data_IF_353652390491
#
_entry.id   IF_353652390491
#
_cell.length_a   1.000
_cell.length_b   1.000
_cell.length_c   1.000
_cell.angle_alpha   90.00
_cell.angle_beta   90.00
_cell.angle_gamma   90.00
#
_symmetry.space_group_name_H-M   'P 1'
#
loop_
_entity.id
_entity.type
_entity.pdbx_description
1 polymer ?
#
# COMPACT_ATOMS: atom_id res chain seq x y z
N UNK A 1 -28.58 22.44 7.40
CA UNK A 1 -27.61 22.08 6.69
C UNK A 1 -26.39 20.58 6.86
N UNK A 2 -26.13 20.01 6.02
CA UNK A 2 -25.05 18.82 6.43
C UNK A 2 -23.78 19.29 6.79
N UNK A 3 -23.03 18.50 7.96
CA UNK A 3 -22.18 18.99 8.51
C UNK A 3 -21.20 18.68 7.61
N UNK A 4 -20.01 19.38 7.18
CA UNK A 4 -19.14 19.06 6.23
C UNK A 4 -18.13 18.30 6.93
N UNK A 5 -18.11 17.44 7.58
CA UNK A 5 -17.16 16.58 8.33
C UNK A 5 -16.00 16.33 7.78
N UNK A 6 -14.72 16.53 8.04
CA UNK A 6 -13.49 16.37 6.99
C UNK A 6 -13.27 14.66 7.66
N UNK A 7 -12.79 14.08 6.08
CA UNK A 7 -12.35 12.91 6.06
C UNK A 7 -11.31 13.05 6.36
N UNK A 8 -10.67 11.47 7.15
CA UNK A 8 -8.90 11.15 7.18
C UNK A 8 -9.30 9.51 6.78
N UNK A 9 -8.23 9.48 5.81
CA UNK A 9 -7.40 8.26 5.43
C UNK A 9 -6.41 7.91 5.25
N UNK A 10 -5.88 6.90 5.33
CA UNK A 10 -4.80 6.48 5.90
C UNK A 10 -4.26 5.65 4.85
N UNK A 11 -2.96 5.69 3.65
CA UNK A 11 -2.79 5.17 2.77
C UNK A 11 -1.15 3.93 3.07
N UNK A 12 -1.18 2.77 2.77
CA UNK A 12 -0.18 2.18 3.37
C UNK A 12 0.84 1.84 2.23
N UNK A 13 2.15 2.48 1.84
CA UNK A 13 3.18 2.33 0.97
C UNK A 13 2.90 2.90 -0.09
N UNK A 14 2.07 4.89 0.08
CA UNK A 14 1.85 5.53 -0.07
C UNK A 14 3.31 6.58 -1.13
N UNK A 15 4.14 6.05 -0.83
CA UNK A 15 5.31 6.83 -1.50
C UNK A 15 5.77 7.14 -2.88
N UNK A 16 5.26 5.76 -3.86
CA UNK A 16 5.11 5.32 -5.21
C UNK A 16 3.85 4.85 -6.05
N UNK A 17 3.73 4.73 -7.09
CA UNK A 17 2.70 3.49 -7.97
C UNK A 17 1.42 3.61 -7.22
N UNK A 18 0.33 2.71 -7.26
CA UNK A 18 -0.52 2.82 -7.37
C UNK A 18 -0.95 3.80 -5.67
N UNK A 19 -0.21 3.59 -4.56
CA UNK A 19 -0.06 4.31 -3.45
C UNK A 19 -0.26 5.66 -3.59
N UNK A 20 0.74 6.14 -3.97
CA UNK A 20 0.85 7.47 -4.32
C UNK A 20 -0.15 7.79 -5.11
N UNK A 21 -0.85 7.88 -6.40
CA UNK A 21 -2.28 7.97 -7.05
C UNK A 21 -2.98 8.11 -6.23
N UNK A 22 -3.07 6.45 -5.37
CA UNK A 22 -4.28 7.10 -4.13
C UNK A 22 -4.54 8.08 -3.76
N UNK A 23 -3.02 8.20 -2.98
CA UNK A 23 -2.97 9.54 -2.13
C UNK A 23 -3.56 10.67 -2.67
N UNK A 24 -2.76 10.94 -4.44
CA UNK A 24 -3.77 12.47 -5.11
C UNK A 24 -4.27 12.32 -5.10
N UNK A 25 -5.64 11.87 -5.38
CA UNK A 25 -6.74 11.33 -5.66
C UNK A 25 -7.68 11.34 -4.30
N UNK A 26 -7.53 11.11 -3.57
CA UNK A 26 -8.23 11.19 -2.48
C UNK A 26 -7.97 12.36 -1.61
N UNK A 27 -6.67 12.99 -1.77
CA UNK A 27 -6.36 14.22 -1.39
C UNK A 27 -7.00 15.04 -2.02
N UNK A 28 -6.91 15.59 -3.40
CA UNK A 28 -7.68 16.22 -3.90
C UNK A 28 -9.43 16.75 -4.16
N UNK A 29 -10.05 15.23 -3.25
CA UNK A 29 -11.38 15.60 -2.54
C UNK A 29 -11.68 16.23 -1.70
N UNK A 30 -10.53 16.88 -0.92
CA UNK A 30 -10.63 17.55 0.16
C UNK A 30 -10.42 16.22 1.18
N UNK A 31 -9.76 15.32 1.52
CA UNK A 31 -9.85 14.12 2.79
C UNK A 31 -8.28 14.43 2.70
N UNK A 32 -8.04 14.60 4.54
CA UNK A 32 -6.95 14.34 4.78
C UNK A 32 -5.91 12.75 4.68
N UNK A 33 -4.86 13.29 4.02
CA UNK A 33 -4.57 11.59 3.64
C UNK A 33 -2.68 11.37 4.41
N UNK A 34 -2.77 10.43 5.48
CA UNK A 34 -1.85 9.91 6.27
C UNK A 34 -1.11 9.60 4.94
N UNK A 35 -0.47 9.88 4.31
CA UNK A 35 0.88 9.02 3.98
C UNK A 35 1.61 8.63 4.12
N UNK A 36 1.93 6.79 4.26
CA UNK A 36 2.86 6.20 4.82
C UNK A 36 4.09 5.85 3.77
N UNK A 37 5.50 5.16 4.36
CA UNK A 37 5.99 4.80 3.74
C UNK A 37 7.23 3.76 4.95
N UNK A 38 7.71 2.64 4.44
CA UNK A 38 9.06 2.56 5.34
C UNK A 38 10.00 3.12 5.48
N UNK A 39 10.76 4.05 4.09
CA UNK A 39 11.85 4.92 4.51
C UNK A 39 11.31 6.13 4.18
N UNK A 40 11.70 6.94 5.30
CA UNK A 40 11.52 8.20 5.65
C UNK A 40 11.67 9.28 4.44
N UNK A 41 12.47 9.27 3.62
CA UNK A 41 13.14 10.29 3.19
C UNK A 41 12.38 9.55 1.75
N UNK A 42 11.96 9.07 1.38
CA UNK A 42 10.78 8.82 -0.25
C UNK A 42 9.64 9.04 0.22
N UNK A 43 9.15 8.80 1.29
CA UNK A 43 7.98 9.39 2.43
C UNK A 43 7.85 11.01 1.70
N UNK A 44 8.50 11.96 2.58
CA UNK A 44 8.86 13.13 2.66
C UNK A 44 8.82 13.44 1.39
N UNK A 45 9.61 13.15 0.33
CA UNK A 45 9.48 13.24 -1.29
C UNK A 45 8.45 13.33 -1.91
N UNK A 46 7.80 12.09 -1.40
CA UNK A 46 6.39 12.18 -2.10
C UNK A 46 5.18 13.05 -1.62
N UNK A 47 5.54 12.84 -0.14
CA UNK A 47 5.02 14.54 -0.27
C UNK A 47 4.94 16.00 -0.78
N UNK A 48 6.21 15.99 -0.51
CA UNK A 48 6.65 17.33 -1.74
C UNK A 48 5.87 17.27 -3.09
N UNK A 49 6.32 15.99 -3.73
CA UNK A 49 5.37 16.37 -5.21
C UNK A 49 3.71 16.26 -5.17
N UNK A 50 3.36 15.97 -3.94
CA UNK A 50 1.70 16.22 -3.83
C UNK A 50 1.81 17.41 -3.53
N UNK A 51 2.55 18.41 -2.44
CA UNK A 51 2.25 20.12 -1.84
C UNK A 51 2.29 20.71 -3.39
N UNK A 52 3.37 20.19 -4.50
CA UNK A 52 3.73 21.13 -5.61
C UNK A 52 2.67 20.97 -6.34
N UNK A 53 1.56 19.79 -6.37
CA UNK A 53 -0.12 19.88 -7.18
C UNK A 53 -1.06 20.83 -6.24
N UNK A 54 -0.57 21.71 -5.41
CA UNK A 54 -1.60 21.99 -4.65
C UNK A 54 -2.57 21.58 -3.52
N UNK A 55 -1.69 20.36 -2.84
CA UNK A 55 -2.27 19.34 -1.68
C UNK A 55 -1.93 19.25 -0.75
N UNK A 56 -1.01 20.42 -0.55
CA UNK A 56 -0.18 20.99 1.08
C UNK A 56 -1.35 20.90 2.35
N UNK A 57 -2.75 21.16 2.21
CA UNK A 57 -3.34 21.13 3.40
C UNK A 57 -4.13 20.04 3.42
N UNK A 58 -3.98 18.89 3.15
CA UNK A 58 -4.48 17.67 2.85
C UNK A 58 -3.47 16.45 2.71
N UNK A 59 -2.59 16.19 2.48
CA UNK A 59 -1.10 14.88 3.22
C UNK A 59 -0.39 15.77 4.10
N UNK A 60 -0.04 14.34 4.68
CA UNK A 60 0.32 14.41 6.30
C UNK A 60 1.50 13.08 5.81
N UNK A 61 2.64 13.25 6.02
CA UNK A 61 3.98 11.86 6.10
C UNK A 61 3.49 11.21 7.80
N UNK A 62 3.59 9.98 7.47
CA UNK A 62 4.38 9.15 8.82
C UNK A 62 5.40 7.74 8.31
N UNK A 63 6.27 7.65 9.00
CA UNK A 63 6.84 6.60 8.75
C UNK A 63 6.03 5.39 9.23
N UNK A 64 6.06 4.44 8.27
CA UNK A 64 5.02 2.85 8.76
C UNK A 64 6.21 2.16 8.03
N UNK A 65 6.67 1.00 8.92
CA UNK A 65 6.67 -0.68 8.19
C UNK A 65 5.32 -1.38 8.91
N UNK A 66 4.48 -1.76 7.93
CA UNK A 66 3.60 -3.10 8.57
C UNK A 66 4.25 -3.76 8.67
N UNK A 67 5.46 -4.28 8.16
CA UNK A 67 6.10 -5.56 9.13
C UNK A 67 6.79 -5.55 10.57
N UNK A 68 6.17 -4.12 11.31
CA UNK A 68 6.72 -3.87 12.74
C UNK A 68 5.77 -3.49 13.84
N UNK A 69 5.49 -4.17 14.46
CA UNK A 69 4.40 -3.85 15.10
C UNK A 69 4.40 -2.40 15.92
N UNK A 70 5.81 -1.91 16.46
CA UNK A 70 6.22 -1.05 16.38
C UNK A 70 5.72 0.04 16.41
N UNK A 71 5.97 0.05 14.90
CA UNK A 71 5.71 1.72 13.62
C UNK A 71 4.28 1.63 13.54
N UNK A 72 3.48 0.62 13.60
CA UNK A 72 2.09 0.03 13.62
C UNK A 72 0.99 1.00 14.66
N UNK A 73 2.26 0.87 15.88
CA UNK A 73 1.11 1.38 16.90
C UNK A 73 1.63 2.94 17.35
N UNK A 74 2.56 3.12 16.41
CA UNK A 74 2.97 4.44 16.93
C UNK A 74 2.08 5.21 15.46
N UNK A 75 2.06 4.57 14.56
CA UNK A 75 1.17 5.66 13.50
C UNK A 75 -0.38 5.71 13.88
N UNK A 76 -0.61 4.49 14.62
CA UNK A 76 -2.31 4.65 15.32
C UNK A 76 -2.28 5.74 16.09
N UNK A 77 -1.58 5.78 17.18
CA UNK A 77 -1.45 6.79 18.60
C UNK A 77 -1.06 8.37 17.97
N UNK A 78 -0.30 8.27 16.13
CA UNK A 78 -0.39 9.39 15.66
C UNK A 78 -1.77 9.82 15.11
N UNK A 79 -2.46 9.15 14.15
CA UNK A 79 -3.40 9.03 13.89
C UNK A 79 -4.71 9.45 15.22
N UNK A 80 -4.42 9.09 15.89
CA UNK A 80 -5.50 9.36 17.21
C UNK A 80 -5.22 10.42 17.87
N UNK A 81 -4.15 11.08 17.95
CA UNK A 81 -3.78 12.27 18.67
C UNK A 81 -3.72 13.50 17.69
N UNK A 82 -3.84 13.24 16.16
CA UNK A 82 -3.96 14.29 15.21
C UNK A 82 -5.40 14.59 14.77
N UNK A 83 -5.93 13.70 14.51
CA UNK A 83 -7.48 13.37 14.37
C UNK A 83 -8.98 13.04 14.81
N UNK A 84 -8.40 12.02 16.36
CA UNK A 84 -9.22 11.30 16.83
C UNK A 84 -9.98 10.22 15.95
N UNK A 85 -10.16 9.64 14.42
CA UNK A 85 -10.80 8.97 13.84
C UNK A 85 -10.19 8.69 12.56
N UNK A 86 -10.26 7.82 11.88
CA UNK A 86 -10.32 6.98 10.80
C UNK A 86 -11.31 6.92 9.83
N UNK A 87 -11.69 7.48 8.48
CA UNK A 87 -12.60 7.01 7.78
C UNK A 87 -12.26 6.29 6.57
N UNK A 88 -10.86 5.98 6.01
CA UNK A 88 -10.50 5.19 4.70
C UNK A 88 -9.33 4.17 5.05
N UNK A 89 -9.18 3.35 5.20
CA UNK A 89 -7.77 2.84 5.41
C UNK A 89 -7.65 1.85 4.26
N UNK A 90 -6.27 2.23 3.23
CA UNK A 90 -6.13 1.44 2.30
C UNK A 90 -4.67 0.91 2.10
N UNK A 91 -5.24 -0.69 2.48
CA UNK A 91 -3.75 -2.08 2.60
C UNK A 91 -3.01 -1.69 1.25
N UNK A 92 -2.13 -0.82 0.50
CA UNK A 92 -1.72 -1.14 -0.25
C UNK A 92 -0.02 -1.66 -0.29
N UNK A 93 0.31 -1.61 0.99
CA UNK A 93 1.87 -1.77 1.18
C UNK A 93 1.77 -3.46 0.85
N UNK A 94 3.10 -3.42 -0.14
CA UNK A 94 3.29 -4.89 -0.71
C UNK A 94 4.69 -5.31 -1.47
N UNK A 95 4.96 -6.49 -1.60
CA UNK A 95 5.99 -6.79 -2.29
C UNK A 95 5.97 -8.29 -2.79
N UNK A 96 6.77 -8.25 -3.35
CA UNK A 96 6.74 -9.35 -4.80
C UNK A 96 7.30 -10.55 -4.16
N UNK A 97 8.29 -11.44 -3.26
CA UNK A 97 8.45 -12.16 -2.75
C UNK A 97 9.50 -12.75 -3.77
N UNK A 98 9.99 -11.55 -5.32
CA UNK A 98 11.17 -12.47 -5.43
C UNK A 98 12.01 -11.29 -5.78
N UNK A 99 13.04 -11.63 -6.13
CA UNK A 99 14.17 -11.23 -6.61
C UNK A 99 14.46 -11.11 -8.17
N UNK A 100 14.66 -10.31 -9.00
CA UNK A 100 14.89 -9.95 -10.20
C UNK A 100 15.41 -8.93 -10.81
N UNK A 101 15.45 -9.07 -12.03
CA UNK A 101 15.48 -6.93 -12.82
C UNK A 101 13.85 -7.38 -13.68
N UNK A 102 13.77 -5.84 -12.41
CA UNK A 102 12.14 -5.40 -12.52
C UNK A 102 11.70 -4.51 -13.71
N UNK A 103 12.99 -4.12 -14.75
CA UNK A 103 12.76 -3.41 -16.07
C UNK A 103 12.48 -4.59 -16.79
N UNK A 104 13.33 -5.59 -17.00
CA UNK A 104 13.33 -7.09 -17.92
C UNK A 104 11.69 -7.20 -17.55
N UNK A 105 11.68 -7.28 -16.06
CA UNK A 105 10.13 -8.05 -15.84
C UNK A 105 8.89 -6.79 -16.34
N UNK A 106 9.32 -5.73 -16.24
CA UNK A 106 8.38 -4.52 -17.02
C UNK A 106 8.21 -5.22 -18.47
N UNK A 107 9.35 -4.69 -18.75
CA UNK A 107 9.45 -5.18 -20.44
C UNK A 107 9.06 -6.62 -21.02
N UNK A 108 9.05 -7.39 -20.42
CA UNK A 108 8.40 -9.08 -20.08
C UNK A 108 7.38 -9.11 -19.69
N UNK A 109 6.60 -8.27 -19.16
CA UNK A 109 4.89 -8.31 -18.90
C UNK A 109 4.19 -7.51 -19.30
N UNK A 110 4.62 -6.41 -19.71
CA UNK A 110 3.69 -5.20 -20.32
C UNK A 110 4.26 -4.55 -21.58
N UNK A 111 5.24 -5.49 -22.58
CA UNK A 111 5.71 -4.87 -23.49
C UNK A 111 5.72 -5.32 -24.94
N UNK A 112 5.35 -6.60 -25.21
CA UNK A 112 4.54 -7.19 -26.25
C UNK A 112 3.26 -8.21 -26.20
N UNK A 113 2.23 -7.83 -26.71
CA UNK A 113 1.58 -8.70 -26.79
C UNK A 113 1.60 -10.13 -27.29
N UNK A 114 1.21 -11.39 -26.16
CA UNK A 114 1.66 -12.69 -26.87
C UNK A 114 3.24 -12.71 -26.23
N UNK A 115 4.26 -12.06 -26.22
CA UNK A 115 5.38 -12.42 -25.20
C UNK A 115 5.18 -13.32 -24.45
N UNK A 116 6.23 -14.71 -24.15
CA UNK A 116 6.12 -15.71 -23.02
C UNK A 116 7.33 -15.37 -22.70
N UNK A 117 7.83 -14.65 -21.42
CA UNK A 117 9.00 -14.90 -20.90
C UNK A 117 9.61 -15.64 -20.18
N UNK A 118 10.78 -16.32 -19.77
CA UNK A 118 11.28 -17.23 -19.16
C UNK A 118 11.04 -16.73 -17.78
N UNK A 119 10.15 -16.64 -16.85
CA UNK A 119 10.49 -16.18 -15.55
C UNK A 119 11.22 -16.90 -14.68
N UNK A 120 11.76 -18.12 -14.63
CA UNK A 120 12.74 -18.72 -14.23
C UNK A 120 14.25 -18.40 -14.24
N UNK A 121 14.09 -17.66 -15.60
CA UNK A 121 15.80 -16.74 -15.75
C UNK A 121 15.67 -15.28 -15.20
N UNK A 122 14.36 -14.68 -15.27
CA UNK A 122 14.61 -13.35 -14.62
C UNK A 122 13.96 -13.27 -13.08
N UNK A 123 13.37 -14.19 -12.58
CA UNK A 123 13.11 -14.32 -10.90
C UNK A 123 13.61 -14.99 -10.33
N UNK A 124 14.53 -14.73 -9.14
CA UNK A 124 14.73 -16.30 -8.31
C UNK A 124 13.80 -15.62 -7.22
N UNK A 125 13.24 -16.85 -6.86
CA UNK A 125 12.48 -16.43 -5.48
C UNK A 125 13.60 -17.73 -3.81
N UNK A 126 13.29 -17.42 -3.05
CA UNK A 126 13.50 -17.80 -2.00
C UNK A 126 12.70 -17.90 -0.53
N UNK A 127 12.82 -19.33 0.32
CA UNK A 127 12.15 -19.05 1.07
C UNK A 127 12.29 -17.53 2.02
N UNK A 128 13.54 -16.84 2.43
CA UNK A 128 13.26 -15.81 3.15
C UNK A 128 12.74 -14.52 2.36
N UNK A 129 12.88 -14.29 1.45
CA UNK A 129 12.00 -13.36 0.59
C UNK A 129 10.13 -14.16 0.24
N UNK A 130 10.47 -15.29 -0.16
CA UNK A 130 8.65 -15.86 0.50
C UNK A 130 7.97 -15.54 1.74
N UNK A 131 9.27 -15.41 2.97
CA UNK A 131 8.35 -15.03 4.29
C UNK A 131 8.35 -13.97 4.57
N UNK A 132 9.08 -13.24 3.83
CA UNK A 132 9.02 -11.40 4.11
C UNK A 132 7.79 -10.81 3.13
N UNK A 133 7.86 -11.68 2.02
CA UNK A 133 6.03 -11.58 1.68
C UNK A 133 4.84 -11.66 1.72
N UNK A 134 4.76 -13.01 2.87
CA UNK A 134 3.95 -13.50 3.56
C UNK A 134 3.91 -12.14 5.09
N UNK A 135 4.45 -12.08 5.75
CA UNK A 135 5.05 -10.90 6.82
C UNK A 135 4.65 -9.16 6.47
N UNK A 136 5.01 -9.12 4.74
CA UNK A 136 4.30 -7.42 4.55
C UNK A 136 2.70 -8.07 4.06
N UNK A 137 2.56 -8.50 3.03
CA UNK A 137 1.52 -8.45 2.62
C UNK A 137 0.09 -8.77 3.01
N UNK A 138 0.19 -10.27 3.91
CA UNK A 138 -0.55 -10.80 4.82
C UNK A 138 -1.00 -10.41 5.95
N UNK A 139 0.19 -10.39 6.66
CA UNK A 139 0.36 -10.35 7.88
C UNK A 139 0.87 -8.79 9.01
N UNK A 140 1.72 -7.96 7.70
CA UNK A 140 1.45 -6.35 7.92
C UNK A 140 0.10 -5.83 7.59
N UNK A 141 -0.64 -6.32 6.43
CA UNK A 141 -2.42 -5.54 6.35
C UNK A 141 -3.08 -6.29 7.53
N UNK A 142 -2.67 -7.20 8.05
CA UNK A 142 -3.41 -7.74 9.59
C UNK A 142 -3.16 -6.90 10.21
N UNK A 143 -1.95 -6.62 10.95
CA UNK A 143 -1.41 -5.76 11.35
C UNK A 143 -1.80 -4.57 11.90
N UNK A 144 -1.86 -4.11 10.90
CA UNK A 144 -2.66 -2.79 10.84
C UNK A 144 -3.95 -2.95 11.11
N UNK A 145 -4.54 -3.83 10.32
CA UNK A 145 -6.09 -3.27 10.29
C UNK A 145 -6.30 -3.82 11.79
N UNK A 146 -5.97 -4.98 12.78
CA UNK A 146 -6.00 -5.47 14.54
C UNK A 146 -5.85 -4.23 14.77
N UNK A 147 -4.52 -3.58 14.97
CA UNK A 147 -4.16 -2.16 15.36
C UNK A 147 -4.94 -1.60 15.64
N UNK A 148 -5.36 -0.56 14.81
CA UNK A 148 -6.54 0.19 14.49
C UNK A 148 -8.11 -0.13 15.17
N UNK A 149 -8.57 -1.96 14.62
CA UNK A 149 -9.80 -2.13 15.44
C UNK A 149 -9.91 -2.33 16.82
N UNK A 150 -8.68 -2.28 17.55
CA UNK A 150 -8.51 -2.51 19.00
C UNK A 150 -7.91 -1.67 19.48
N UNK A 151 -7.74 -0.41 18.80
CA UNK A 151 -8.14 0.93 19.47
C UNK A 151 -9.05 1.87 19.77
N UNK A 152 -9.90 1.57 21.22
CA UNK A 152 -11.19 1.84 21.83
C UNK A 152 -11.32 4.03 21.50
N UNK A 153 -10.24 4.28 21.32
CA UNK A 153 -9.85 5.64 20.99
C UNK A 153 -10.38 6.65 19.92
N UNK A 154 -10.23 5.34 18.73
CA UNK A 154 -10.02 5.68 17.52
C UNK A 154 -11.71 5.08 17.09
N UNK A 155 -12.21 6.14 16.87
CA UNK A 155 -13.28 5.96 16.40
C UNK A 155 -13.75 5.51 15.02
N UNK A 156 -13.39 4.28 14.34
CA UNK A 156 -13.92 3.49 13.18
C UNK A 156 -15.71 4.35 12.85
N UNK A 157 -15.70 5.77 12.27
CA UNK A 157 -16.75 6.10 11.92
C UNK A 157 -17.62 5.01 11.03
N UNK A 158 -18.60 4.79 11.59
CA UNK A 158 -19.97 3.57 10.68
C UNK A 158 -20.05 3.47 9.30
N UNK A 159 -19.57 4.37 8.72
CA UNK A 159 -18.72 4.58 7.25
C UNK A 159 -16.98 4.17 7.21
N UNK A 160 -16.53 3.50 7.88
CA UNK A 160 -15.07 3.49 7.70
C UNK A 160 -15.04 2.24 6.62
N UNK A 161 -13.93 2.70 5.46
CA UNK A 161 -14.14 2.28 4.30
C UNK A 161 -12.72 1.23 4.29
N UNK A 162 -12.10 0.09 4.71
CA UNK A 162 -11.14 -0.58 4.66
C UNK A 162 -10.75 -1.17 3.30
N UNK A 163 -9.79 -0.62 2.69
CA UNK A 163 -9.18 -1.54 1.09
C UNK A 163 -8.21 -2.60 1.18
N UNK A 164 -7.97 -3.32 0.37
CA UNK A 164 -7.33 -4.05 0.40
C UNK A 164 -6.49 -4.39 -1.14
N UNK A 165 -5.36 -3.84 -1.87
CA UNK A 165 -5.27 -4.20 -3.34
C UNK A 165 -4.10 -5.42 -3.05
N UNK A 166 -4.82 -6.25 -4.08
CA UNK A 166 -4.48 -7.60 -4.16
C UNK A 166 -4.00 -7.38 -5.64
N UNK A 167 -3.21 -8.22 -6.67
CA UNK A 167 -2.77 -8.88 -7.84
C UNK A 167 -3.38 -10.21 -7.67
N UNK A 168 -3.80 -10.30 -9.30
CA UNK A 168 -4.14 -11.57 -9.77
C UNK A 168 -3.53 -12.22 -10.51
N UNK A 169 -2.50 -13.41 -10.06
CA UNK A 169 -1.28 -13.90 -11.12
C UNK A 169 -1.74 -15.03 -11.81
N UNK A 170 -3.23 -14.93 -12.85
CA UNK A 170 -3.62 -15.48 -13.33
C UNK A 170 -2.91 -15.89 -14.93
N UNK A 171 -1.94 -15.19 -15.02
CA UNK A 171 -0.91 -15.25 -16.27
C UNK A 171 0.46 -15.91 -16.11
N UNK A 172 0.96 -16.18 -14.99
CA UNK A 172 1.95 -16.68 -14.48
C UNK A 172 2.34 -18.40 -15.19
N UNK A 173 1.37 -19.25 -14.84
CA UNK A 173 1.09 -20.36 -14.71
C UNK A 173 0.64 -20.94 -15.79
N UNK A 174 0.20 -20.40 -17.15
CA UNK A 174 -0.28 -21.27 -18.12
C UNK A 174 0.61 -21.93 -19.18
N UNK A 175 1.75 -22.59 -18.86
CA UNK A 175 2.61 -23.26 -19.69
C UNK A 175 3.09 -24.69 -19.70
N UNK A 176 2.28 -25.07 -18.38
CA UNK A 176 3.10 -27.15 -18.08
C UNK A 176 1.77 -27.76 -17.78
N UNK A 177 0.63 -27.71 -19.09
CA UNK A 177 -0.70 -28.18 -18.88
C UNK A 177 -1.31 -28.70 -20.11
N UNK A 178 -0.58 -28.59 -21.31
CA UNK A 178 -1.43 -29.45 -22.29
C UNK A 178 -0.40 -30.29 -22.67
N UNK A 179 0.03 -31.67 -22.26
CA UNK A 179 -0.29 -32.84 -22.91
C UNK A 179 -1.34 -33.44 -23.20
N UNK A 180 -1.77 -33.74 -24.66
CA UNK A 180 -2.93 -34.65 -25.18
C UNK A 180 -3.21 -34.47 -26.63
N UNK A 181 -2.53 -35.03 -27.43
CA UNK A 181 -3.04 -36.42 -28.20
C UNK A 181 -1.84 -36.53 -28.77
#
# INVERSE_FOLDING_TARGET
MAEVTKRYAVVTGGNKGIGLEICKQVASKGTMVVLTARDEKRGLEAVEKLKDLGLSGNVVFHQLDVADPASVASLVDFVKTQFGKVDILVNNAGIGGVKGDFEALRAAAFGKPGAQPNWGSLLTQSPELSEQCLQTNYYGAKRVCVTYSASPAIQFTENCKCFFLYWEVKKMYRTNGQKQS
#
